data_IF_600175612283
#
_entry.id   IF_600175612283
#
_cell.length_a   1.000
_cell.length_b   1.000
_cell.length_c   1.000
_cell.angle_alpha   90.00
_cell.angle_beta   90.00
_cell.angle_gamma   90.00
#
_symmetry.space_group_name_H-M   'P 1'
#
loop_
_entity.id
_entity.type
_entity.pdbx_description
1 polymer ?
#
# COMPACT_ATOMS: atom_id res chain seq x y z
N UNK A 1 -25.68 3.94 -14.05
CA UNK A 1 -24.64 3.77 -12.77
C UNK A 1 -23.30 2.84 -13.10
N UNK A 2 -22.53 3.06 -12.44
CA UNK A 2 -21.13 2.50 -12.68
C UNK A 2 -20.78 1.56 -11.42
N UNK A 3 -20.52 0.19 -11.41
CA UNK A 3 -20.69 -0.51 -10.38
C UNK A 3 -18.98 -1.23 -10.69
N UNK A 4 -18.34 -0.65 -9.09
CA UNK A 4 -17.38 -1.13 -8.38
C UNK A 4 -16.70 -2.09 -7.60
N UNK A 5 -16.15 -3.04 -8.13
CA UNK A 5 -16.27 -4.41 -7.36
C UNK A 5 -14.86 -4.13 -6.17
N UNK A 6 -15.25 -4.29 -4.90
CA UNK A 6 -13.87 -4.15 -4.17
C UNK A 6 -13.87 -2.63 -3.64
N UNK A 7 -13.76 -2.27 -1.99
CA UNK A 7 -13.67 -0.83 -1.55
C UNK A 7 -12.81 -1.10 -0.94
N UNK A 8 -11.43 -1.44 -1.03
CA UNK A 8 -10.07 -0.36 -1.05
C UNK A 8 -9.62 0.56 -1.45
N UNK A 9 -8.64 0.82 -1.12
CA UNK A 9 -8.08 2.57 -1.08
C UNK A 9 -8.52 2.71 -2.91
N UNK A 10 -7.79 1.79 -4.04
CA UNK A 10 -8.09 1.84 -5.36
C UNK A 10 -9.81 2.26 -5.66
N UNK A 11 -10.63 1.32 -5.21
CA UNK A 11 -12.42 1.38 -5.27
C UNK A 11 -12.52 2.70 -4.80
N UNK A 12 -12.46 2.90 -3.37
CA UNK A 12 -12.84 4.29 -3.05
C UNK A 12 -12.33 5.27 -3.35
N UNK A 13 -11.03 5.54 -4.53
CA UNK A 13 -10.75 6.59 -4.73
C UNK A 13 -11.14 7.11 -6.30
N UNK A 14 -11.37 5.65 -6.52
CA UNK A 14 -12.25 5.69 -7.76
C UNK A 14 -13.53 6.27 -8.09
N UNK A 15 -14.25 5.66 -6.70
CA UNK A 15 -15.72 6.20 -6.51
C UNK A 15 -15.63 7.70 -6.20
N UNK A 16 -14.68 8.49 -5.35
CA UNK A 16 -14.87 9.37 -4.91
C UNK A 16 -14.56 10.22 -6.10
N UNK A 17 -13.74 10.31 -6.89
CA UNK A 17 -13.25 10.90 -8.26
C UNK A 17 -14.54 11.13 -9.56
N UNK A 18 -15.17 9.41 -9.36
CA UNK A 18 -16.52 9.91 -10.46
C UNK A 18 -17.66 10.19 -9.89
N UNK A 19 -18.19 10.58 -8.78
CA UNK A 19 -18.39 11.48 -8.01
C UNK A 19 -18.54 12.68 -8.17
N UNK A 20 -17.61 13.13 -8.06
CA UNK A 20 -16.87 14.56 -8.51
C UNK A 20 -17.07 15.39 -10.08
N UNK A 21 -17.05 13.95 -10.60
CA UNK A 21 -17.75 14.55 -12.10
C UNK A 21 -19.14 13.98 -12.52
N UNK A 22 -20.22 13.61 -11.40
CA UNK A 22 -21.64 13.83 -11.25
C UNK A 22 -21.79 12.50 -11.97
N UNK A 23 -20.60 11.31 -11.73
CA UNK A 23 -21.71 9.53 -12.20
C UNK A 23 -22.04 9.06 -10.97
N UNK A 24 -23.02 8.53 -10.89
CA UNK A 24 -23.93 7.92 -9.90
C UNK A 24 -22.86 6.21 -10.11
N UNK A 25 -22.46 5.58 -8.79
CA UNK A 25 -21.66 4.64 -8.22
C UNK A 25 -22.30 3.83 -7.33
N UNK A 26 -22.12 2.32 -7.44
CA UNK A 26 -22.36 1.26 -6.25
C UNK A 26 -20.94 0.57 -6.50
N UNK A 27 -21.01 0.74 -5.27
CA UNK A 27 -19.50 -0.38 -4.33
C UNK A 27 -19.83 -1.33 -3.75
N UNK A 28 -19.50 -2.65 -4.29
CA UNK A 28 -20.01 -3.87 -3.54
C UNK A 28 -18.57 -4.44 -2.69
N UNK A 29 -18.33 -4.96 -1.80
CA UNK A 29 -17.23 -5.58 -1.29
C UNK A 29 -18.02 -6.58 -0.66
N UNK A 30 -16.68 -7.60 -0.74
CA UNK A 30 -17.47 -8.80 0.20
C UNK A 30 -17.43 -8.79 1.80
N UNK A 31 -16.51 -7.93 2.38
CA UNK A 31 -16.41 -7.60 3.69
C UNK A 31 -17.13 -6.35 4.37
N UNK A 32 -17.21 -5.81 5.06
CA UNK A 32 -16.67 -4.24 5.65
C UNK A 32 -15.84 -3.91 4.51
N UNK A 33 -15.68 -2.35 3.89
CA UNK A 33 -15.19 -1.35 2.96
C UNK A 33 -13.93 -0.74 3.69
N UNK A 34 -12.51 -1.37 2.99
CA UNK A 34 -11.85 -1.09 3.48
C UNK A 34 -10.95 -1.40 4.41
N UNK A 35 -11.13 -3.52 4.83
CA UNK A 35 -10.64 -3.56 6.11
C UNK A 35 -9.58 -4.51 5.14
N UNK A 36 -9.44 -5.13 4.47
CA UNK A 36 -7.64 -5.43 3.39
C UNK A 36 -6.81 -5.18 3.32
N UNK A 37 -5.86 -5.24 2.46
CA UNK A 37 -4.89 -5.26 1.88
C UNK A 37 -4.31 -3.35 2.05
N UNK A 38 -5.25 -2.76 1.97
CA UNK A 38 -5.38 -1.31 2.00
C UNK A 38 -4.86 -0.60 3.46
N UNK A 39 -5.67 -1.29 4.16
CA UNK A 39 -5.79 -1.12 5.66
C UNK A 39 -4.88 -1.73 6.47
N UNK A 40 -4.15 -2.86 6.04
CA UNK A 40 -2.82 -3.67 6.53
C UNK A 40 -1.46 -2.84 5.92
N UNK A 41 -1.60 -1.88 5.14
CA UNK A 41 -0.62 -1.10 4.29
C UNK A 41 0.31 -0.16 5.81
N UNK A 42 1.34 -0.02 5.47
CA UNK A 42 2.06 0.83 6.30
C UNK A 42 1.91 2.26 5.55
N UNK A 43 1.87 2.43 4.54
CA UNK A 43 1.42 3.68 3.77
C UNK A 43 2.68 4.18 3.14
N UNK A 44 3.61 3.77 2.76
CA UNK A 44 4.88 4.53 2.29
C UNK A 44 4.15 4.97 1.37
N UNK A 45 4.68 5.39 0.74
CA UNK A 45 4.52 6.05 -0.38
C UNK A 45 6.18 6.05 -1.96
N UNK A 46 6.56 5.13 -1.58
CA UNK A 46 8.07 4.88 -1.95
C UNK A 46 8.42 4.86 -3.09
N UNK A 47 7.73 5.09 -4.28
CA UNK A 47 7.63 5.26 -5.59
C UNK A 47 9.07 5.44 -6.57
N UNK A 48 10.14 6.13 -6.30
CA UNK A 48 11.20 6.38 -6.28
C UNK A 48 12.42 4.63 -5.72
N UNK A 49 12.15 4.89 -4.42
CA UNK A 49 13.10 3.80 -3.79
C UNK A 49 13.03 2.18 -4.17
N UNK A 50 10.99 2.43 -4.23
CA UNK A 50 11.11 0.84 -5.07
C UNK A 50 11.35 0.58 -6.64
N UNK A 51 12.05 1.74 -7.16
CA UNK A 51 12.51 1.50 -9.07
C UNK A 51 13.46 0.35 -9.45
N UNK A 52 12.88 -0.57 -9.72
CA UNK A 52 13.54 -1.55 -10.30
C UNK A 52 14.70 -2.11 -11.40
N UNK A 53 15.76 -2.27 -12.07
CA UNK A 53 16.11 -2.70 -13.04
C UNK A 53 15.40 -3.89 -13.84
N UNK A 54 14.92 -3.20 -15.00
CA UNK A 54 14.13 -3.62 -15.90
C UNK A 54 12.31 -3.51 -15.31
N UNK A 55 12.07 -2.15 -14.70
CA UNK A 55 10.63 -1.79 -14.16
C UNK A 55 10.94 0.04 -15.13
N UNK A 56 11.52 -0.08 -15.75
CA UNK A 56 12.15 1.80 -16.02
C UNK A 56 10.43 2.05 -16.44
N UNK A 57 9.76 1.67 -17.38
CA UNK A 57 8.34 1.27 -18.44
C UNK A 57 7.38 1.89 -16.70
N UNK A 58 7.61 1.49 -15.76
CA UNK A 58 6.37 1.81 -14.42
C UNK A 58 6.64 2.68 -13.96
N UNK A 59 8.61 3.19 -13.78
CA UNK A 59 8.88 4.86 -13.05
C UNK A 59 7.76 5.57 -13.40
N UNK A 60 7.70 6.10 -14.61
CA UNK A 60 6.92 7.22 -15.07
C UNK A 60 5.60 7.46 -14.05
N UNK A 61 4.40 6.41 -14.11
CA UNK A 61 3.58 5.84 -13.52
C UNK A 61 3.71 6.18 -11.85
N UNK A 62 4.68 5.30 -11.18
CA UNK A 62 4.90 5.61 -10.14
C UNK A 62 5.44 7.05 -9.77
N UNK A 63 6.28 8.03 -10.23
CA UNK A 63 6.49 8.86 -10.16
C UNK A 63 5.26 9.96 -10.24
N UNK A 64 4.70 9.77 -11.12
CA UNK A 64 3.28 10.69 -11.21
C UNK A 64 2.35 10.39 -10.01
N UNK A 65 2.21 9.27 -9.61
CA UNK A 65 1.12 8.86 -8.36
C UNK A 65 2.20 10.12 -7.61
N UNK A 66 2.99 9.70 -6.80
CA UNK A 66 3.43 10.53 -6.18
C UNK A 66 3.68 11.83 -6.28
N UNK A 67 3.80 12.55 -7.34
CA UNK A 67 3.43 14.14 -7.79
C UNK A 67 1.93 14.04 -7.25
N UNK A 68 1.40 13.48 -7.63
CA UNK A 68 -0.16 13.99 -7.35
C UNK A 68 -0.52 14.05 -6.11
N UNK A 69 0.02 12.82 -5.11
CA UNK A 69 -0.52 13.06 -3.40
C UNK A 69 -0.44 13.98 -2.73
N UNK A 70 0.60 14.96 -2.79
CA UNK A 70 -0.08 16.41 -2.20
C UNK A 70 -1.05 16.94 -2.32
N UNK A 71 -1.69 17.19 -3.79
CA UNK A 71 -2.76 17.07 -4.04
C UNK A 71 -4.10 16.53 -3.37
N UNK A 72 -3.77 15.36 -3.90
CA UNK A 72 -4.79 14.30 -3.29
C UNK A 72 -5.04 14.65 -1.87
N UNK A 73 -4.24 14.25 -1.10
CA UNK A 73 -4.24 14.79 0.88
C UNK A 73 -4.95 15.77 1.11
N UNK A 74 -4.14 17.15 0.65
CA UNK A 74 -4.98 18.25 0.53
C UNK A 74 -6.17 18.12 0.33
N UNK A 75 -6.69 17.92 -0.99
CA UNK A 75 -8.24 17.65 -1.30
C UNK A 75 -9.01 16.88 -0.35
N UNK A 76 -8.56 15.69 -0.09
CA UNK A 76 -9.03 14.63 1.09
C UNK A 76 -9.55 15.30 2.03
N UNK A 77 -8.06 15.74 2.80
CA UNK A 77 -8.56 16.15 3.95
C UNK A 77 -9.45 17.75 4.07
N UNK A 78 -9.64 18.31 3.12
CA UNK A 78 -10.41 19.48 2.92
C UNK A 78 -11.71 18.91 2.81
N UNK A 79 -12.48 18.01 1.94
CA UNK A 79 -13.85 17.53 1.68
C UNK A 79 -14.08 16.58 2.94
N UNK A 80 -12.84 15.73 3.39
CA UNK A 80 -13.62 14.91 5.23
C UNK A 80 -13.62 15.58 6.04
N UNK A 81 -12.95 16.48 6.14
CA UNK A 81 -12.43 17.08 7.28
C UNK A 81 -11.37 16.21 8.19
N UNK A 82 -10.38 15.23 7.68
CA UNK A 82 -9.91 14.41 7.99
C UNK A 82 -8.82 14.50 8.22
N UNK A 83 -7.81 14.45 8.73
CA UNK A 83 -6.25 14.66 9.00
C UNK A 83 -6.06 12.61 8.17
N UNK A 84 -5.54 13.09 7.00
CA UNK A 84 -4.37 11.85 6.74
C UNK A 84 -2.88 11.70 6.96
N UNK A 85 -2.65 12.25 7.91
CA UNK A 85 -1.12 12.13 8.40
C UNK A 85 -0.28 12.03 6.87
N UNK A 86 -0.37 13.15 6.05
CA UNK A 86 0.75 13.06 5.02
C UNK A 86 1.95 13.81 5.21
N UNK A 87 2.79 12.65 5.22
CA UNK A 87 4.41 13.15 6.13
C UNK A 87 5.49 13.25 4.94
N UNK A 88 6.33 14.50 4.84
CA UNK A 88 7.28 14.27 3.68
C UNK A 88 8.76 14.35 4.38
N UNK A 89 8.68 13.42 5.67
CA UNK A 89 10.27 13.48 6.28
C UNK A 89 11.44 12.58 5.20
N UNK A 90 10.96 12.00 4.43
CA UNK A 90 12.04 11.27 3.11
C UNK A 90 12.16 9.86 3.67
N UNK A 91 12.43 9.15 2.92
CA UNK A 91 12.59 7.18 3.46
C UNK A 91 14.26 7.17 3.36
N UNK A 92 14.86 6.11 4.17
CA UNK A 92 16.05 5.78 4.19
C UNK A 92 16.15 4.39 4.06
N UNK A 93 16.84 3.88 2.66
CA UNK A 93 17.36 2.28 2.26
C UNK A 93 18.04 2.34 2.55
N UNK A 94 18.31 1.33 4.23
CA UNK A 94 20.17 0.91 4.70
C UNK A 94 20.86 0.25 4.39
N UNK A 95 21.68 -0.24 4.80
CA UNK A 95 22.72 -1.00 4.37
C UNK A 95 23.51 -1.77 5.43
N UNK A 96 23.43 -2.84 6.04
CA UNK A 96 23.92 -3.23 7.37
C UNK A 96 25.39 -4.26 7.20
N UNK A 97 25.25 -4.65 6.14
CA UNK A 97 26.41 -5.36 5.85
C UNK A 97 27.22 -5.36 4.54
N UNK A 98 28.20 -5.94 4.21
CA UNK A 98 28.87 -5.53 3.04
C UNK A 98 28.15 -6.55 1.63
N UNK A 99 27.08 -7.53 1.63
CA UNK A 99 26.73 -7.59 0.52
C UNK A 99 25.16 -6.64 0.19
N UNK A 100 24.70 -6.05 1.14
CA UNK A 100 23.96 -5.04 1.20
C UNK A 100 24.11 -3.93 0.88
N UNK A 101 25.74 -3.55 1.21
CA UNK A 101 26.20 -2.19 0.85
C UNK A 101 26.40 -1.94 -0.59
N UNK A 102 27.30 -3.31 -1.04
CA UNK A 102 27.65 -3.71 -2.49
C UNK A 102 25.99 -3.62 -3.12
N UNK A 103 25.16 -4.50 -2.83
CA UNK A 103 23.82 -4.32 -3.85
C UNK A 103 23.26 -3.14 -3.77
N UNK A 104 23.20 -2.02 -2.73
CA UNK A 104 22.39 -0.44 -2.39
C UNK A 104 23.73 0.24 -3.49
N UNK A 105 24.80 -0.08 -3.44
CA UNK A 105 25.71 0.88 -4.62
C UNK A 105 25.47 0.68 -6.05
N UNK A 106 24.74 -0.71 -6.71
CA UNK A 106 24.28 -0.91 -8.30
C UNK A 106 22.87 -0.72 -7.88
N UNK A 107 22.12 -0.19 -7.11
CA UNK A 107 20.86 0.57 -6.78
C UNK A 107 21.06 1.72 -7.14
N UNK A 108 22.12 3.06 -6.63
CA UNK A 108 22.26 3.52 -6.55
C UNK A 108 22.73 4.23 -8.05
N UNK A 109 23.86 3.43 -8.60
CA UNK A 109 23.88 3.51 -9.57
C UNK A 109 23.11 3.16 -10.98
N UNK A 110 22.02 2.74 -10.33
CA UNK A 110 20.85 2.32 -11.07
C UNK A 110 19.85 4.17 -10.93
N UNK A 111 19.87 4.16 -10.41
CA UNK A 111 18.88 5.79 -10.23
C UNK A 111 19.78 6.52 -10.83
N UNK A 112 21.00 6.80 -10.30
CA UNK A 112 22.05 7.87 -11.44
C UNK A 112 21.35 7.33 -12.77
N UNK A 113 21.64 6.67 -13.27
CA UNK A 113 22.08 6.16 -14.99
C UNK A 113 20.30 6.67 -15.41
N UNK A 114 19.56 6.63 -14.73
CA UNK A 114 17.91 6.70 -14.93
C UNK A 114 17.20 8.17 -14.04
N UNK A 115 18.59 8.78 -13.89
CA UNK A 115 18.15 10.31 -13.43
C UNK A 115 17.04 10.26 -12.32
N UNK A 116 17.09 9.43 -11.75
CA UNK A 116 16.36 9.41 -10.36
C UNK A 116 17.15 10.20 -8.97
N UNK A 117 16.66 11.23 -8.63
CA UNK A 117 17.79 11.97 -7.94
C UNK A 117 17.21 11.51 -6.69
N UNK A 118 18.66 10.51 -5.86
CA UNK A 118 18.67 10.20 -4.82
C UNK A 118 19.93 10.44 -3.83
N UNK A 119 20.23 10.63 -2.65
CA UNK A 119 21.42 10.93 -2.10
C UNK A 119 22.15 10.08 -1.65
N UNK A 120 23.27 9.83 -1.28
CA UNK A 120 24.11 8.51 -0.85
C UNK A 120 24.39 8.94 0.45
N UNK A 121 24.56 8.26 1.48
CA UNK A 121 24.56 8.30 2.86
C UNK A 121 25.00 7.49 3.29
N UNK A 122 26.95 7.91 4.17
CA UNK A 122 27.49 6.77 4.82
C UNK A 122 26.53 6.68 6.33
N UNK A 123 27.09 5.78 7.00
CA UNK A 123 26.81 5.53 8.39
C UNK A 123 26.89 6.52 9.22
N UNK A 124 27.77 7.55 9.25
CA UNK A 124 27.84 8.70 10.54
C UNK A 124 26.32 9.52 9.80
N UNK A 125 26.66 10.11 8.34
CA UNK A 125 25.49 10.89 8.21
C UNK A 125 23.50 10.16 8.38
N UNK A 126 23.83 8.87 8.30
CA UNK A 126 22.42 8.66 8.91
C UNK A 126 22.55 8.79 10.40
N UNK A 127 23.42 8.13 11.23
CA UNK A 127 23.47 8.57 12.72
C UNK A 127 23.01 9.93 12.79
N UNK A 128 23.36 11.08 12.12
CA UNK A 128 23.37 12.09 12.66
C UNK A 128 21.66 12.80 11.88
N UNK A 129 21.16 12.34 11.08
CA UNK A 129 19.76 12.06 10.89
C UNK A 129 18.27 11.05 11.83
N UNK A 130 19.11 9.85 12.29
CA UNK A 130 18.44 9.22 13.09
C UNK A 130 19.50 8.95 14.08
N UNK A 131 19.54 9.38 15.38
CA UNK A 131 20.36 9.29 16.18
C UNK A 131 20.41 7.81 16.99
N UNK A 132 19.54 6.90 17.04
CA UNK A 132 19.06 5.53 17.58
C UNK A 132 19.46 4.65 16.45
N UNK A 133 19.72 4.85 14.77
CA UNK A 133 20.23 4.08 14.33
C UNK A 133 21.11 3.11 14.79
N UNK A 134 21.71 1.96 14.52
CA UNK A 134 22.28 0.69 14.65
C UNK A 134 23.91 1.45 14.05
N UNK A 135 25.07 1.12 14.83
CA UNK A 135 26.41 1.16 14.43
C UNK A 135 26.85 0.09 13.47
N UNK A 136 26.43 -0.46 13.40
CA UNK A 136 26.28 -1.86 11.97
C UNK A 136 25.62 -1.29 11.30
N UNK A 137 24.75 -0.08 10.55
CA UNK A 137 24.46 0.30 9.32
C UNK A 137 25.42 1.31 8.81
N UNK A 138 26.21 0.55 7.75
CA UNK A 138 27.28 0.52 7.04
C UNK A 138 27.00 2.44 5.82
N UNK A 139 25.91 2.19 5.14
CA UNK A 139 25.00 3.22 4.24
C UNK A 139 24.18 3.12 3.97
N UNK A 140 23.44 3.89 3.30
CA UNK A 140 21.66 4.24 2.72
C UNK A 140 21.96 5.00 1.78
N UNK A 141 20.86 5.00 1.17
CA UNK A 141 20.24 6.25 0.30
C UNK A 141 18.92 6.87 0.82
N UNK A 142 19.23 7.56 0.69
CA UNK A 142 17.95 8.86 0.83
C UNK A 142 17.20 9.38 -0.07
N UNK A 143 15.83 9.24 -0.03
CA UNK A 143 15.13 9.49 -0.93
C UNK A 143 13.90 10.78 -0.43
N UNK A 144 14.44 12.07 -0.83
CA UNK A 144 13.67 13.17 0.23
C UNK A 144 12.43 12.97 -0.31
N UNK A 145 12.04 12.63 -1.49
CA UNK A 145 10.62 12.78 -2.08
C UNK A 145 10.01 11.43 -1.75
N UNK A 146 10.08 10.38 -1.14
CA UNK A 146 9.71 9.17 -1.03
C UNK A 146 8.62 9.12 0.40
N UNK A 147 7.77 9.53 0.46
CA UNK A 147 6.93 10.06 1.55
C UNK A 147 6.21 8.93 2.22
N UNK A 148 4.94 9.47 3.26
CA UNK A 148 4.08 8.24 4.19
C UNK A 148 2.81 8.83 4.38
N UNK A 149 1.96 8.23 4.56
CA UNK A 149 0.92 8.43 4.64
C UNK A 149 -0.04 7.65 5.92
N UNK A 150 -0.83 7.62 6.57
CA UNK A 150 -1.67 7.19 7.16
C UNK A 150 -2.81 6.16 6.77
N UNK A 151 -2.08 4.96 6.17
CA UNK A 151 -3.59 4.08 5.43
C UNK A 151 -4.52 4.43 6.23
N UNK A 152 -4.43 4.00 7.50
CA UNK A 152 -6.30 3.80 7.59
C UNK A 152 -6.68 5.01 8.07
N UNK A 153 -6.30 6.46 8.07
CA UNK A 153 -6.70 7.83 8.02
C UNK A 153 -7.01 7.68 6.51
N UNK A 154 -6.25 7.55 5.95
CA UNK A 154 -6.80 7.81 4.11
C UNK A 154 -8.14 7.02 3.49
N UNK A 155 -8.54 6.06 4.42
CA UNK A 155 -9.49 5.07 3.96
C UNK A 155 -10.73 5.61 4.75
N UNK A 156 -10.70 6.20 6.09
CA UNK A 156 -11.39 6.50 6.67
C UNK A 156 -11.62 7.64 6.68
N UNK A 157 -11.09 8.93 5.62
CA UNK A 157 -11.13 10.20 5.02
C UNK A 157 -12.02 9.68 3.74
N UNK A 158 -11.77 8.75 2.96
CA UNK A 158 -12.35 8.22 1.52
C UNK A 158 -13.87 7.85 1.82
N UNK A 159 -13.59 6.92 3.03
CA UNK A 159 -15.68 6.40 3.54
C UNK A 159 -16.02 7.77 4.11
N UNK A 160 -15.92 8.19 4.52
CA UNK A 160 -16.23 9.29 5.18
C UNK A 160 -17.32 10.45 3.90
N UNK A 161 -16.19 10.96 2.75
CA UNK A 161 -16.73 11.75 1.55
C UNK A 161 -17.67 10.92 0.57
N UNK A 162 -17.42 9.33 0.86
CA UNK A 162 -18.38 8.60 0.20
C UNK A 162 -19.88 8.39 0.95
N UNK A 163 -19.85 8.43 2.15
CA UNK A 163 -21.14 8.10 2.82
C UNK A 163 -21.64 9.42 2.85
N UNK A 164 -21.33 10.70 2.62
CA UNK A 164 -21.96 12.24 3.07
C UNK A 164 -22.64 12.10 0.93
N UNK A 165 -22.23 11.44 0.02
CA UNK A 165 -22.95 11.28 -0.82
C UNK A 165 -23.58 10.60 -1.28
N UNK A 166 -24.70 10.31 -0.36
CA UNK A 166 -25.76 8.83 -0.32
C UNK A 166 -26.47 9.13 -1.71
N UNK A 167 -26.64 10.55 -2.57
CA UNK A 167 -27.36 10.46 -3.26
C UNK A 167 -26.65 10.05 -4.54
N UNK A 168 -25.47 9.71 -4.96
CA UNK A 168 -24.65 10.00 -5.71
C UNK A 168 -23.65 7.98 -5.68
N UNK A 169 -23.58 7.85 -4.33
CA UNK A 169 -22.45 6.67 -4.22
C UNK A 169 -23.81 5.59 -3.66
N UNK A 170 -23.86 4.06 -3.90
CA UNK A 170 -24.47 3.29 -3.09
C UNK A 170 -23.47 2.49 -2.40
N UNK A 171 -23.39 1.96 -1.21
CA UNK A 171 -22.66 0.70 -0.75
C UNK A 171 -23.67 -0.58 -0.69
N UNK A 172 -23.02 -1.95 -0.91
CA UNK A 172 -23.65 -3.00 -0.37
C UNK A 172 -22.34 -3.50 0.42
N UNK A 173 -22.03 -3.60 1.55
CA UNK A 173 -20.86 -4.70 2.23
C UNK A 173 -21.71 -5.88 2.11
N UNK A 174 -20.40 -7.23 2.61
CA UNK A 174 -20.92 -8.51 2.84
C UNK A 174 -21.02 -8.48 1.46
N UNK A 175 -21.30 -8.22 0.29
CA UNK A 175 -21.62 -8.61 -0.59
C UNK A 175 -20.86 -8.90 -2.19
N UNK A 176 -20.42 -10.31 -1.73
CA UNK A 176 -19.78 -11.11 -2.57
C UNK A 176 -20.22 -10.71 -4.24
N UNK A 177 -19.62 -10.79 -5.29
CA UNK A 177 -19.17 -11.00 -6.66
C UNK A 177 -18.89 -12.16 -6.93
N UNK A 178 -19.76 -12.96 -7.22
CA UNK A 178 -19.11 -14.51 -7.61
C UNK A 178 -18.61 -14.55 -8.89
N UNK A 179 -19.68 -13.88 -10.08
CA UNK A 179 -19.41 -14.17 -11.56
C UNK A 179 -20.08 -13.00 -11.99
N UNK A 180 -19.54 -12.89 -13.35
CA UNK A 180 -19.84 -11.54 -14.51
C UNK A 180 -20.37 -12.30 -15.55
N UNK A 181 -21.87 -12.00 -15.69
CA UNK A 181 -22.72 -12.27 -16.78
C UNK A 181 -22.49 -10.80 -17.84
N UNK A 182 -21.79 -11.81 -19.25
CA UNK A 182 -21.70 -11.07 -20.54
C UNK A 182 -22.32 -11.25 -21.51
N UNK A 183 -22.84 -10.80 -22.12
CA UNK A 183 -23.67 -10.54 -23.74
C UNK A 183 -22.53 -10.33 -24.96
N UNK A 184 -22.28 -11.16 -25.78
CA UNK A 184 -21.68 -10.33 -27.11
C UNK A 184 -20.42 -9.27 -26.53
N UNK A 185 -19.80 -9.65 -25.75
CA UNK A 185 -18.52 -9.14 -24.96
C UNK A 185 -18.90 -8.31 -24.10
N UNK A 186 -19.88 -7.96 -24.03
CA UNK A 186 -21.03 -6.95 -23.23
C UNK A 186 -20.95 -7.27 -21.59
N UNK A 187 -20.88 -6.54 -20.69
CA UNK A 187 -21.44 -6.70 -19.49
C UNK A 187 -23.01 -6.24 -19.40
N UNK A 188 -23.60 -7.54 -18.91
CA UNK A 188 -24.93 -7.18 -18.34
C UNK A 188 -25.49 -7.08 -17.00
N UNK A 189 -24.76 -8.10 -16.48
CA UNK A 189 -25.25 -8.06 -14.72
C UNK A 189 -24.00 -8.52 -14.12
N UNK A 190 -24.54 -8.76 -12.91
CA UNK A 190 -22.86 -9.04 -12.03
C UNK A 190 -23.83 -10.17 -11.36
N UNK A 191 -23.44 -11.34 -10.66
CA UNK A 191 -24.36 -12.48 -9.96
C UNK A 191 -23.19 -12.21 -8.51
N UNK A 192 -23.95 -12.32 -7.48
CA UNK A 192 -23.35 -12.04 -6.02
C UNK A 192 -23.92 -13.25 -5.06
N UNK A 193 -23.59 -12.97 -4.03
CA UNK A 193 -24.07 -14.18 -3.41
C UNK A 193 -25.35 -14.16 -2.19
N UNK A 194 -25.77 -12.54 -3.16
CA UNK A 194 -27.26 -12.64 -2.62
C UNK A 194 -28.30 -12.39 -3.88
N UNK A 195 -27.97 -11.72 -4.52
CA UNK A 195 -28.83 -11.34 -6.08
C UNK A 195 -28.18 -11.35 -7.43
N UNK A 196 -28.61 -10.79 -8.47
CA UNK A 196 -27.95 -10.65 -9.23
C UNK A 196 -28.67 -9.36 -9.72
N UNK A 197 -27.63 -8.33 -9.74
CA UNK A 197 -27.41 -6.96 -10.50
C UNK A 197 -26.96 -6.43 -11.78
N UNK A 198 -28.38 -6.05 -12.34
CA UNK A 198 -28.45 -5.59 -13.74
C UNK A 198 -27.24 -4.27 -14.18
N UNK A 199 -26.25 -4.27 -14.78
CA UNK A 199 -25.31 -3.36 -14.53
C UNK A 199 -24.58 -3.48 -16.25
N UNK A 200 -24.36 -2.30 -16.88
CA UNK A 200 -23.33 -2.42 -18.11
C UNK A 200 -22.03 -1.99 -18.21
N UNK A 201 -21.07 -1.15 -16.54
CA UNK A 201 -20.29 -0.67 -16.86
C UNK A 201 -19.91 -1.32 -15.03
N UNK A 202 -18.74 -1.88 -15.37
CA UNK A 202 -18.10 -2.21 -13.41
C UNK A 202 -16.71 -2.34 -13.87
N UNK A 203 -16.30 -1.55 -12.66
CA UNK A 203 -14.27 -0.89 -12.26
C UNK A 203 -14.15 -2.65 -11.47
N UNK A 204 -13.54 -3.27 -11.80
CA UNK A 204 -13.01 -4.38 -10.55
C UNK A 204 -11.50 -3.84 -10.14
N UNK A 205 -11.87 -4.22 -8.38
CA UNK A 205 -10.39 -3.30 -7.75
C UNK A 205 -10.92 -4.32 -6.59
N UNK A 206 -11.16 -5.80 -6.96
CA UNK A 206 -11.10 -6.70 -6.24
C UNK A 206 -9.76 -7.29 -5.57
N UNK A 207 -8.90 -6.75 -5.47
CA UNK A 207 -7.58 -6.71 -5.18
C UNK A 207 -7.31 -8.00 -5.40
N UNK A 208 -6.40 -8.96 -4.01
CA UNK A 208 -6.28 -10.78 -4.22
C UNK A 208 -6.83 -11.20 -4.41
N UNK A 209 -8.41 -11.13 -4.55
CA UNK A 209 -9.73 -12.22 -4.63
C UNK A 209 -9.72 -11.74 -6.32
N UNK A 210 -9.05 -10.86 -6.88
CA UNK A 210 -9.94 -10.94 -8.81
C UNK A 210 -10.01 -12.11 -9.06
N UNK A 211 -9.07 -13.32 -8.93
CA UNK A 211 -9.37 -14.29 -9.54
C UNK A 211 -10.38 -15.41 -9.12
N UNK A 212 -11.18 -14.86 -7.76
CA UNK A 212 -12.39 -15.54 -7.25
C UNK A 212 -13.61 -15.56 -7.66
N UNK A 213 -13.74 -14.42 -8.84
CA UNK A 213 -14.91 -13.69 -9.83
C UNK A 213 -14.81 -14.48 -11.32
N UNK A 214 -15.71 -15.39 -11.25
CA UNK A 214 -16.36 -16.49 -12.95
C UNK A 214 -16.19 -15.17 -13.86
N UNK A 215 -15.72 -15.68 -15.01
CA UNK A 215 -16.04 -15.04 -16.31
C UNK A 215 -15.25 -13.47 -16.44
N UNK A 216 -14.49 -13.20 -15.34
CA UNK A 216 -13.34 -11.70 -15.66
C UNK A 216 -12.79 -11.58 -16.62
N UNK A 217 -12.22 -12.87 -17.20
CA UNK A 217 -11.84 -12.99 -18.34
C UNK A 217 -11.73 -14.00 -18.70
N UNK A 218 -10.95 -14.62 -20.04
CA UNK A 218 -10.56 -15.67 -20.94
C UNK A 218 -9.83 -16.71 -20.04
N UNK A 219 -8.53 -16.09 -19.79
CA UNK A 219 -7.39 -16.13 -19.06
C UNK A 219 -7.35 -15.60 -17.56
N UNK A 220 -7.07 -16.67 -16.98
CA UNK A 220 -6.68 -16.12 -15.60
C UNK A 220 -5.91 -15.23 -15.37
N UNK A 221 -5.98 -14.42 -14.93
CA UNK A 221 -5.01 -13.03 -14.32
C UNK A 221 -3.91 -13.48 -13.52
N UNK A 222 -2.89 -12.69 -13.74
CA UNK A 222 -1.80 -12.99 -13.07
C UNK A 222 -1.63 -12.30 -11.93
N UNK A 223 -2.67 -12.43 -11.07
CA UNK A 223 -2.73 -11.53 -9.54
C UNK A 223 -2.75 -12.85 -8.53
N UNK A 224 -2.43 -13.19 -7.55
CA UNK A 224 -1.95 -13.47 -6.37
C UNK A 224 -1.91 -13.15 -5.08
N UNK A 225 -2.59 -13.94 -4.36
CA UNK A 225 -2.28 -13.47 -3.02
C UNK A 225 -0.44 -13.07 -1.99
N UNK A 226 -0.16 -11.94 -1.60
CA UNK A 226 1.21 -12.44 -0.86
C UNK A 226 0.60 -11.69 0.77
N UNK A 227 0.83 -12.91 1.64
CA UNK A 227 0.61 -12.67 3.22
C UNK A 227 2.18 -11.88 3.70
N UNK A 228 1.45 -10.80 4.15
CA UNK A 228 1.99 -9.80 4.87
C UNK A 228 1.95 -9.84 6.55
N UNK A 229 2.84 -9.88 7.40
CA UNK A 229 2.89 -10.08 8.64
C UNK A 229 3.33 -8.62 9.33
N UNK A 230 2.23 -7.87 10.11
CA UNK A 230 3.12 -6.35 10.69
C UNK A 230 3.02 -6.39 12.27
N UNK A 231 3.62 -5.39 12.71
CA UNK A 231 3.42 -5.32 14.48
C UNK A 231 3.29 -4.02 14.64
N UNK A 232 2.40 -3.36 15.06
CA UNK A 232 3.07 -2.03 15.73
C UNK A 232 3.69 -1.84 17.02
N UNK A 233 4.59 -1.11 17.16
CA UNK A 233 4.88 -0.62 18.78
C UNK A 233 5.30 0.80 19.14
N UNK A 234 4.99 1.13 20.22
CA UNK A 234 4.61 2.63 20.79
C UNK A 234 6.21 3.14 21.41
N UNK A 235 6.56 4.04 20.45
CA UNK A 235 7.72 4.72 21.12
C UNK A 235 7.41 5.92 22.08
N UNK A 236 8.19 6.26 23.15
CA UNK A 236 8.33 7.52 24.08
C UNK A 236 7.75 8.53 23.23
N UNK A 237 6.73 9.33 23.75
CA UNK A 237 6.73 10.68 23.16
C UNK A 237 7.73 11.71 23.09
N UNK A 238 8.14 11.46 24.02
CA UNK A 238 9.48 12.54 24.68
C UNK A 238 11.04 12.10 24.15
N UNK A 239 10.38 11.15 23.32
CA UNK A 239 12.07 10.83 23.07
C UNK A 239 11.56 9.60 21.59
N UNK A 240 11.01 10.43 20.64
CA UNK A 240 11.07 9.23 19.82
C UNK A 240 12.15 8.68 18.59
N UNK A 241 12.28 7.62 18.56
CA UNK A 241 13.50 6.63 17.99
C UNK A 241 14.00 7.09 16.45
N UNK A 242 12.35 7.04 15.72
CA UNK A 242 13.07 7.34 14.86
C UNK A 242 12.25 8.65 13.36
N UNK A 243 12.27 9.43 12.73
CA UNK A 243 11.86 10.01 11.96
C UNK A 243 11.53 9.81 10.66
N UNK A 244 12.64 9.20 10.03
CA UNK A 244 12.31 8.71 8.64
C UNK A 244 11.58 7.35 8.48
N UNK A 245 11.55 7.28 7.27
CA UNK A 245 11.07 6.11 6.90
C UNK A 245 12.24 5.06 6.76
N UNK A 246 12.35 3.76 7.42
CA UNK A 246 13.59 3.20 7.53
C UNK A 246 13.20 2.04 6.63
N UNK A 247 14.19 1.46 5.59
CA UNK A 247 13.70 0.16 4.67
C UNK A 247 15.45 -0.21 5.09
N UNK A 248 15.04 -1.56 5.12
CA UNK A 248 15.96 -2.92 4.74
C UNK A 248 15.41 -4.16 4.28
N UNK A 249 15.87 -5.29 3.58
CA UNK A 249 15.77 -6.26 3.30
C UNK A 249 13.71 -6.71 3.28
N UNK A 250 13.23 -5.68 2.61
CA UNK A 250 11.98 -5.56 2.35
C UNK A 250 11.08 -5.14 4.17
N UNK A 251 12.08 -5.61 5.27
CA UNK A 251 11.51 -4.73 6.35
C UNK A 251 11.21 -3.07 6.23
N UNK A 252 10.48 -2.74 6.71
CA UNK A 252 10.26 -1.20 6.85
C UNK A 252 9.86 -1.01 8.28
N UNK A 253 10.44 0.68 8.93
CA UNK A 253 9.91 0.98 9.91
C UNK A 253 9.14 2.22 9.62
N UNK A 254 8.29 2.50 10.28
CA UNK A 254 7.52 3.76 9.63
C UNK A 254 6.57 4.06 10.54
N UNK A 255 6.92 5.53 11.20
CA UNK A 255 6.72 6.17 11.88
C UNK A 255 5.84 7.26 12.10
N UNK A 256 4.84 7.42 12.77
CA UNK A 256 3.25 8.03 13.59
C UNK A 256 3.26 8.95 13.70
N UNK A 257 2.65 9.92 13.98
CA UNK A 257 2.13 10.85 14.68
C UNK A 257 1.98 10.96 15.97
N UNK A 258 1.11 10.12 16.45
CA UNK A 258 0.91 9.83 17.85
C UNK A 258 2.15 8.68 18.00
N UNK A 259 3.21 8.52 17.65
CA UNK A 259 4.39 8.06 18.20
C UNK A 259 4.52 6.56 18.29
N UNK A 260 3.33 5.95 17.14
CA UNK A 260 3.31 4.47 16.90
C UNK A 260 4.41 4.14 15.90
N UNK A 261 5.04 3.02 15.81
CA UNK A 261 5.59 2.87 15.06
C UNK A 261 5.57 1.50 14.25
N UNK A 262 5.08 1.32 13.35
CA UNK A 262 4.53 0.29 12.22
C UNK A 262 6.62 -0.62 11.61
N UNK A 263 6.25 -1.68 12.06
CA UNK A 263 7.06 -2.64 11.20
C UNK A 263 6.10 -3.71 10.29
N UNK A 264 7.23 -3.97 9.58
CA UNK A 264 6.73 -4.26 8.89
C UNK A 264 7.37 -4.64 7.24
N UNK A 265 7.65 -5.19 5.99
CA UNK A 265 6.36 -6.90 6.49
C UNK A 265 7.11 -8.02 5.75
N UNK A 266 6.33 -9.14 6.36
CA UNK A 266 6.65 -10.43 5.60
C UNK A 266 6.53 -10.90 4.50
N UNK A 267 7.04 -11.43 3.37
CA UNK A 267 6.64 -12.01 2.49
C UNK A 267 6.30 -13.72 2.02
N UNK A 268 4.91 -13.70 2.16
CA UNK A 268 4.62 -14.85 2.42
C UNK A 268 3.37 -15.89 1.21
N UNK A 269 3.95 -16.60 0.64
CA UNK A 269 3.24 -17.06 -0.37
C UNK A 269 2.55 -18.50 0.43
N UNK A 270 1.22 -17.62 1.18
CA UNK A 270 0.44 -19.10 1.83
C UNK A 270 -0.85 -18.94 1.59
N UNK A 271 -0.98 -18.59 0.19
CA UNK A 271 -2.22 -18.46 -0.20
C UNK A 271 -3.19 -17.45 0.13
N UNK A 272 -4.35 -18.10 0.52
CA UNK A 272 -5.47 -17.01 1.56
C UNK A 272 -5.45 -16.64 3.69
N UNK A 273 -4.32 -17.84 3.43
CA UNK A 273 -4.32 -17.81 5.25
C UNK A 273 -3.44 -16.63 6.00
N UNK A 274 -4.22 -16.10 6.88
CA UNK A 274 -4.24 -15.21 7.61
C UNK A 274 -3.60 -15.10 8.86
N UNK A 275 -3.38 -15.97 9.57
CA UNK A 275 -2.45 -16.26 10.53
C UNK A 275 -1.44 -15.98 11.22
N UNK A 276 -0.94 -15.19 11.67
CA UNK A 276 0.05 -14.60 12.39
C UNK A 276 1.16 -15.88 13.10
N UNK A 277 2.11 -15.77 12.67
CA UNK A 277 3.02 -16.72 13.00
C UNK A 277 4.28 -16.45 13.93
N UNK A 278 4.62 -16.92 15.29
CA UNK A 278 5.82 -16.80 15.98
C UNK A 278 7.14 -16.46 14.67
N UNK A 279 7.26 -17.17 14.35
CA UNK A 279 8.65 -17.12 13.49
C UNK A 279 8.25 -15.96 12.66
N UNK A 280 7.14 -15.21 11.99
CA UNK A 280 6.95 -14.19 11.09
C UNK A 280 7.29 -12.68 12.26
N UNK A 281 6.23 -12.84 13.33
CA UNK A 281 6.83 -11.62 14.50
C UNK A 281 8.29 -11.64 14.44
N UNK A 282 8.97 -12.76 15.15
CA UNK A 282 9.77 -12.94 15.24
C UNK A 282 11.05 -12.21 14.70
N UNK A 283 11.15 -12.26 12.93
CA UNK A 283 11.36 -12.03 11.70
C UNK A 283 11.31 -10.64 11.59
N UNK A 284 10.41 -10.28 12.22
CA UNK A 284 9.55 -8.84 11.94
C UNK A 284 10.79 -7.82 13.08
N UNK A 285 10.94 -8.51 14.25
CA UNK A 285 11.31 -7.62 15.60
C UNK A 285 12.99 -7.93 15.65
N UNK A 286 13.53 -9.10 14.88
CA UNK A 286 15.05 -8.90 14.44
C UNK A 286 15.67 -8.50 13.87
N UNK A 287 15.06 -7.70 12.35
CA UNK A 287 15.07 -6.77 11.06
C UNK A 287 15.44 -5.97 12.01
N UNK A 288 14.01 -5.48 12.60
CA UNK A 288 13.78 -3.87 13.21
C UNK A 288 14.72 -3.43 14.45
N UNK A 289 15.47 -4.56 14.85
CA UNK A 289 16.43 -4.19 15.54
C UNK A 289 17.79 -4.03 15.25
N UNK A 290 17.83 -5.06 14.38
CA UNK A 290 19.37 -4.73 13.49
C UNK A 290 19.69 -3.25 13.05
N UNK A 291 18.18 -2.89 12.55
CA UNK A 291 18.18 -1.38 12.32
C UNK A 291 18.39 -0.41 13.42
N UNK A 292 17.52 -0.28 14.12
CA UNK A 292 17.57 0.15 15.50
C UNK A 292 17.40 -0.67 16.34
N UNK A 293 18.65 -0.64 17.56
CA UNK A 293 18.51 -1.70 18.60
C UNK A 293 17.44 -1.52 19.82
N UNK A 294 17.15 0.23 19.76
CA UNK A 294 16.53 0.38 20.84
C UNK A 294 15.07 0.14 20.99
N UNK A 295 14.21 -0.46 19.82
CA UNK A 295 12.87 -0.80 19.67
C UNK A 295 12.79 -2.17 20.36
N UNK A 296 13.85 -2.85 20.92
CA UNK A 296 13.73 -4.27 22.17
C UNK A 296 12.90 -3.27 23.49
N UNK A 297 12.77 -2.69 23.22
CA UNK A 297 12.38 -1.73 24.48
C UNK A 297 10.56 -1.85 24.68
N UNK A 298 10.49 -1.72 23.30
CA UNK A 298 8.91 -0.78 23.20
C UNK A 298 7.83 -1.70 23.42
N UNK A 299 6.89 -1.44 24.05
CA UNK A 299 5.70 -2.36 24.33
C UNK A 299 5.38 -2.51 23.06
N UNK A 300 5.08 -3.72 22.49
CA UNK A 300 3.73 -4.25 21.17
C UNK A 300 2.07 -3.96 21.65
N UNK A 301 2.24 -3.16 20.87
CA UNK A 301 0.66 -2.72 20.68
C UNK A 301 -0.63 -3.32 19.69
N UNK A 302 -0.19 -3.64 18.81
CA UNK A 302 -1.00 -4.35 17.67
C UNK A 302 0.02 -5.15 17.01
N UNK A 303 -0.76 -6.09 16.19
CA UNK A 303 -0.23 -6.91 15.29
C UNK A 303 -1.24 -7.64 14.10
N UNK A 304 -1.63 -7.80 12.79
CA UNK A 304 -2.23 -8.04 11.74
C UNK A 304 -1.37 -8.59 11.02
N UNK A 305 -1.81 -9.05 9.74
CA UNK A 305 -2.07 -9.83 8.23
C UNK A 305 -2.68 -9.00 7.45
N UNK A 306 -2.29 -9.00 6.03
CA UNK A 306 -2.67 -8.33 5.08
C UNK A 306 -2.22 -9.69 3.65
N UNK A 307 -3.44 -9.51 2.93
CA UNK A 307 -3.03 -10.23 1.67
C UNK A 307 -2.88 -9.38 0.17
N UNK A 308 -1.41 -9.05 0.01
CA UNK A 308 -0.85 -8.13 -0.60
C UNK A 308 -1.26 -9.28 -2.09
N UNK A 309 -1.90 -8.15 -3.51
CA UNK A 309 -2.26 -8.61 -4.31
C UNK A 309 -1.15 -8.29 -5.50
N UNK A 310 -0.60 -9.22 -5.57
CA UNK A 310 1.10 -9.44 -5.94
C UNK A 310 1.04 -9.84 -7.73
N UNK A 311 1.16 -9.56 -8.50
CA UNK A 311 1.53 -9.64 -9.94
C UNK A 311 3.07 -10.88 -10.11
N UNK A 312 3.05 -11.31 -11.15
CA UNK A 312 4.36 -12.07 -11.72
C UNK A 312 5.26 -11.03 -11.76
N UNK A 313 5.23 -9.65 -12.13
CA UNK A 313 5.90 -8.87 -12.84
C UNK A 313 5.66 -7.32 -11.81
N UNK A 314 5.24 -7.62 -10.55
CA UNK A 314 4.87 -6.96 -9.43
C UNK A 314 3.96 -5.47 -10.18
N UNK A 315 4.01 -5.36 -11.35
CA UNK A 315 3.41 -4.11 -12.38
C UNK A 315 1.80 -4.54 -12.00
N UNK A 316 1.27 -3.04 -12.02
CA UNK A 316 -0.14 -2.96 -11.77
C UNK A 316 -0.89 -3.27 -13.12
N UNK A 317 -2.21 -4.00 -13.43
CA UNK A 317 -3.14 -4.38 -14.18
C UNK A 317 -4.00 -3.22 -14.36
N UNK A 318 -3.84 -2.19 -15.27
CA UNK A 318 -4.74 -1.29 -15.08
C UNK A 318 -5.29 -0.97 -16.73
N UNK A 319 -6.74 -1.22 -16.87
CA UNK A 319 -7.23 -0.58 -18.60
C UNK A 319 -8.38 -1.42 -18.78
N UNK A 320 -8.79 -1.28 -19.70
CA UNK A 320 -10.19 -2.04 -20.22
C UNK A 320 -9.84 -3.50 -20.50
N UNK A 321 -11.00 -4.27 -19.98
CA UNK A 321 -11.02 -5.79 -20.32
C UNK A 321 -10.98 -5.47 -22.25
N UNK A 322 -10.18 -6.72 -22.63
CA UNK A 322 -10.57 -7.15 -24.04
C UNK A 322 -11.54 -7.68 -24.28
N UNK A 323 -12.17 -8.32 -22.68
CA UNK A 323 -13.15 -9.45 -23.40
C UNK A 323 -14.46 -9.57 -22.80
N UNK A 324 -14.21 -8.00 -21.96
CA UNK A 324 -15.88 -7.49 -21.50
C UNK A 324 -16.16 -6.18 -21.91
#
# INVERSE_FOLDING_TARGET
MILIIGGGVIGLSIAWKLIQIGKKVLILDKNKLGKEASWAAAGMLAGRLEAEPGEEKLFPLLAKGQLAWPKFAYELENISGKKVEYKKDGTIMLACDFDENNKLKSTFSFFKKNKINMKWLNGEEIRVKEPYVSTKVLSGIFSKKDHQVNSRFVLDALLTVIKRNKDKCFIEENTEVKEIISNKNQVIAVKTNKKVIKVKKIIICAGAWTNKIKNISKEKIPIRPVKGQMICLKMNKNQPLIKHVLWRNNIYLVPRNNFDLIVGSTVEEMGYNKDLTAGGIFHLLRIAREMVPAIEELPIIDSWTGLRPTTIDDAPIIGPSKYL
#
